data_IF_239324095522
#
_entry.id   IF_239324095522
#
_cell.length_a   1.000
_cell.length_b   1.000
_cell.length_c   1.000
_cell.angle_alpha   90.00
_cell.angle_beta   90.00
_cell.angle_gamma   90.00
#
_symmetry.space_group_name_H-M   'P 1'
#
loop_
_entity.id
_entity.type
_entity.pdbx_description
1 polymer ?
#
# COMPACT_ATOMS: atom_id res chain seq x y z
N UNK A 1 -28.27 -32.26 -7.07
CA UNK A 1 -26.83 -32.61 -6.46
C UNK A 1 -26.67 -30.73 -5.56
N UNK A 2 -26.41 -31.01 -4.30
CA UNK A 2 -26.29 -30.03 -3.30
C UNK A 2 -25.12 -30.16 -3.04
N UNK A 3 -23.88 -28.86 -3.88
CA UNK A 3 -22.67 -28.98 -3.79
C UNK A 3 -22.07 -28.81 -2.54
N UNK A 4 -22.69 -28.66 -1.28
CA UNK A 4 -22.45 -28.11 0.23
C UNK A 4 -20.98 -27.73 0.03
N UNK A 5 -20.75 -26.74 -0.79
CA UNK A 5 -19.57 -25.31 -0.73
C UNK A 5 -19.54 -24.88 0.62
N UNK A 6 -18.24 -25.04 1.20
CA UNK A 6 -18.01 -24.68 2.51
C UNK A 6 -16.91 -23.21 2.60
N UNK A 7 -17.75 -22.15 1.98
CA UNK A 7 -16.80 -20.71 1.87
C UNK A 7 -16.56 -20.55 3.01
N UNK A 8 -14.85 -19.83 2.94
CA UNK A 8 -14.42 -19.09 4.17
C UNK A 8 -14.90 -17.57 3.85
N UNK A 9 -15.82 -17.30 4.95
CA UNK A 9 -15.80 -15.66 4.61
C UNK A 9 -14.86 -15.26 6.44
N UNK A 10 -14.22 -13.90 6.00
CA UNK A 10 -13.18 -13.40 7.13
C UNK A 10 -14.28 -12.93 8.54
N UNK A 11 -14.29 -14.00 9.58
CA UNK A 11 -15.16 -12.96 10.86
C UNK A 11 -14.59 -11.49 10.97
N UNK A 12 -15.69 -11.39 11.66
CA UNK A 12 -15.03 -9.53 11.94
C UNK A 12 -13.77 -9.87 13.23
N UNK A 13 -13.59 -10.79 13.77
CA UNK A 13 -12.34 -11.42 14.72
C UNK A 13 -11.19 -11.35 13.57
N UNK A 14 -10.92 -12.41 12.58
CA UNK A 14 -10.06 -12.39 11.75
C UNK A 14 -9.74 -11.03 11.06
N UNK A 15 -10.71 -10.45 10.76
CA UNK A 15 -10.64 -9.00 10.24
C UNK A 15 -9.90 -8.21 11.45
N UNK A 16 -10.35 -7.99 12.66
CA UNK A 16 -9.80 -7.26 13.36
C UNK A 16 -8.14 -7.25 13.64
N UNK A 17 -8.05 -9.43 13.91
CA UNK A 17 -6.80 -10.23 13.91
C UNK A 17 -5.42 -9.68 12.68
N UNK A 18 -5.85 -9.41 11.60
CA UNK A 18 -5.34 -8.74 10.29
C UNK A 18 -4.82 -7.12 10.79
N UNK A 19 -5.79 -6.31 10.78
CA UNK A 19 -5.40 -4.90 11.38
C UNK A 19 -4.00 -4.98 12.33
N UNK A 20 -4.56 -5.74 13.47
CA UNK A 20 -3.73 -5.56 14.56
C UNK A 20 -2.12 -6.38 14.00
N UNK A 21 -2.22 -7.42 13.25
CA UNK A 21 -1.08 -7.95 12.55
C UNK A 21 -0.13 -6.65 11.80
N UNK A 22 -0.82 -5.79 11.00
CA UNK A 22 -0.53 -4.81 10.47
C UNK A 22 -0.12 -4.01 11.09
N UNK A 23 -0.58 -3.33 11.86
CA UNK A 23 -0.22 -2.11 12.87
C UNK A 23 1.17 -3.01 13.97
N UNK A 24 2.02 -4.29 13.81
CA UNK A 24 2.82 -4.81 14.95
C UNK A 24 3.66 -4.69 13.50
N UNK A 25 3.48 -5.24 12.43
CA UNK A 25 4.54 -5.67 11.06
C UNK A 25 4.61 -4.29 10.39
N UNK A 26 3.43 -3.10 9.75
CA UNK A 26 3.39 -2.60 8.85
C UNK A 26 4.11 -1.66 9.30
N UNK A 27 3.22 -0.67 10.64
CA UNK A 27 3.76 0.68 10.72
C UNK A 27 5.31 0.84 11.16
N UNK A 28 5.94 0.17 12.22
CA UNK A 28 7.02 0.09 12.41
C UNK A 28 8.03 -0.15 11.08
N UNK A 29 7.91 -0.86 10.18
CA UNK A 29 8.50 -0.46 8.96
C UNK A 29 8.57 0.71 8.22
N UNK A 30 7.10 1.24 7.76
CA UNK A 30 7.11 2.86 7.67
C UNK A 30 7.41 3.66 8.10
N UNK A 31 7.54 3.77 9.39
CA UNK A 31 8.34 4.75 10.32
C UNK A 31 9.60 4.86 10.22
N UNK A 32 10.50 3.52 10.07
CA UNK A 32 11.85 3.27 9.70
C UNK A 32 12.12 3.90 8.26
N UNK A 33 11.45 3.27 7.48
CA UNK A 33 11.13 4.13 5.97
C UNK A 33 11.45 5.44 5.94
N UNK A 34 10.26 5.62 6.51
CA UNK A 34 10.09 7.01 6.54
C UNK A 34 11.22 8.30 7.18
N UNK A 35 11.80 7.86 8.03
CA UNK A 35 12.93 8.59 8.96
C UNK A 35 13.78 8.35 8.29
N UNK A 36 14.19 6.82 7.27
CA UNK A 36 15.42 7.09 6.19
C UNK A 36 15.47 7.89 5.53
N UNK A 37 13.93 7.92 4.54
CA UNK A 37 13.87 9.08 3.75
C UNK A 37 14.24 10.90 4.27
N UNK A 38 13.72 10.56 5.30
CA UNK A 38 14.25 12.24 6.16
C UNK A 38 15.71 12.41 6.54
N UNK A 39 16.40 11.50 5.99
CA UNK A 39 17.94 11.57 7.05
C UNK A 39 18.06 11.45 7.91
N UNK A 40 16.77 11.23 8.85
CA UNK A 40 17.32 11.19 10.59
C UNK A 40 17.85 9.72 10.94
N UNK A 41 17.38 8.81 10.20
CA UNK A 41 18.00 6.78 10.41
C UNK A 41 18.71 6.75 8.59
N UNK A 42 20.06 6.19 9.45
CA UNK A 42 20.82 5.84 8.44
C UNK A 42 20.13 3.87 8.49
N UNK A 43 19.95 3.68 6.95
CA UNK A 43 19.96 2.09 6.84
C UNK A 43 21.00 1.73 5.76
N UNK A 44 21.29 0.56 6.34
CA UNK A 44 22.08 0.02 4.99
C UNK A 44 20.80 -0.23 3.68
N UNK A 45 21.91 -1.09 2.61
CA UNK A 45 20.60 -1.03 1.39
C UNK A 45 19.66 -2.74 1.70
N UNK A 46 20.66 -3.29 2.51
CA UNK A 46 19.98 -4.46 3.02
C UNK A 46 18.85 -4.44 3.93
N UNK A 47 19.13 -3.50 4.41
CA UNK A 47 17.76 -3.41 5.33
C UNK A 47 16.62 -2.06 4.94
N UNK A 48 17.09 -1.83 4.21
CA UNK A 48 15.98 -0.76 3.21
C UNK A 48 15.51 -2.00 2.29
N UNK A 49 16.04 -2.95 1.57
CA UNK A 49 15.38 -4.20 0.82
C UNK A 49 14.26 -5.41 1.91
N UNK A 50 14.87 -5.24 3.00
CA UNK A 50 14.11 -6.17 4.14
C UNK A 50 12.94 -5.36 4.24
N UNK A 51 12.77 -3.94 4.90
CA UNK A 51 11.73 -3.17 5.53
C UNK A 51 11.08 -3.43 3.91
N UNK A 52 11.08 -3.21 2.69
CA UNK A 52 10.44 -2.91 1.39
C UNK A 52 9.65 -4.64 0.99
N UNK A 53 10.37 -5.40 2.04
CA UNK A 53 9.86 -7.29 1.44
C UNK A 53 8.99 -7.20 2.17
N UNK A 54 8.67 -6.72 3.53
CA UNK A 54 7.74 -6.75 5.06
C UNK A 54 6.71 -6.27 4.20
N UNK A 55 7.08 -4.82 4.04
CA UNK A 55 5.25 -4.11 3.36
C UNK A 55 5.23 -4.31 2.22
N UNK A 56 5.35 -5.27 0.81
CA UNK A 56 5.35 -5.80 -0.13
C UNK A 56 4.66 -7.05 0.33
N UNK A 57 4.72 -8.13 1.44
CA UNK A 57 4.19 -8.99 1.97
C UNK A 57 2.89 -8.59 2.44
N UNK A 58 2.94 -7.53 3.49
CA UNK A 58 1.84 -7.36 4.28
C UNK A 58 0.96 -6.67 2.95
N UNK A 59 1.14 -6.01 1.79
CA UNK A 59 0.08 -5.82 1.01
C UNK A 59 -0.51 -6.73 0.31
N UNK A 60 0.57 -7.86 -0.36
CA UNK A 60 0.04 -8.78 -0.65
C UNK A 60 -0.90 -9.57 0.02
N UNK A 61 -0.65 -9.94 1.49
CA UNK A 61 -1.51 -10.86 2.26
C UNK A 61 -2.81 -9.81 2.38
N UNK A 62 -2.55 -8.77 2.81
CA UNK A 62 -3.94 -8.15 3.68
C UNK A 62 -4.88 -7.27 2.48
N UNK A 63 -4.33 -7.12 0.75
CA UNK A 63 -4.31 -6.36 0.15
C UNK A 63 -6.25 -6.74 -0.11
N UNK A 64 -6.94 -7.53 -0.07
CA UNK A 64 -8.40 -7.66 -0.61
C UNK A 64 -9.41 -6.90 0.75
N UNK A 65 -8.28 -7.21 2.09
CA UNK A 65 -9.10 -6.02 3.40
C UNK A 65 -8.32 -4.32 3.15
N UNK A 66 -7.78 -4.10 2.52
CA UNK A 66 -7.17 -2.94 2.57
C UNK A 66 -8.48 -2.03 1.39
N UNK A 67 -8.81 -0.92 1.56
CA UNK A 67 -9.53 0.29 0.59
C UNK A 67 -8.77 0.73 -0.72
N UNK A 68 -9.17 0.68 -1.76
CA UNK A 68 -8.78 1.02 -3.15
C UNK A 68 -7.76 2.31 -2.89
N UNK A 69 -7.00 3.10 -3.09
CA UNK A 69 -6.49 4.38 -3.13
C UNK A 69 -7.56 5.33 -3.78
N UNK A 70 -8.12 6.04 -2.96
CA UNK A 70 -8.72 7.58 -4.03
C UNK A 70 -7.80 8.88 -3.70
N UNK A 71 -8.22 9.49 -5.17
CA UNK A 71 -7.91 10.46 -5.04
C UNK A 71 -8.57 11.51 -6.34
N UNK A 72 -8.16 12.64 -6.37
CA UNK A 72 -8.99 13.80 -7.34
C UNK A 72 -8.72 12.76 -8.69
N UNK A 73 -10.04 13.39 -9.76
CA UNK A 73 -9.91 12.58 -10.49
C UNK A 73 -8.83 13.96 -11.98
N UNK A 74 -8.08 12.45 -12.40
CA UNK A 74 -6.76 13.54 -12.93
C UNK A 74 -7.83 14.27 -14.21
N UNK A 75 -7.54 15.47 -14.33
CA UNK A 75 -7.99 16.65 -14.93
C UNK A 75 -7.35 16.39 -16.59
N UNK A 76 -8.30 16.65 -17.62
CA UNK A 76 -7.82 17.81 -18.55
C UNK A 76 -7.46 16.32 -19.49
N UNK A 77 -8.35 14.79 -19.26
CA UNK A 77 -7.47 13.77 -19.86
C UNK A 77 -8.47 13.64 -21.33
N UNK A 78 -9.82 13.61 -21.31
CA UNK A 78 -10.53 13.34 -22.38
C UNK A 78 -11.76 14.14 -21.79
N UNK A 79 -12.60 14.57 -22.94
CA UNK A 79 -14.13 14.53 -22.93
C UNK A 79 -14.83 13.48 -23.61
N UNK A 80 -15.74 13.15 -22.86
CA UNK A 80 -16.32 12.35 -23.20
C UNK A 80 -17.83 12.69 -22.82
N UNK A 81 -18.28 11.66 -24.57
CA UNK A 81 -19.63 12.12 -24.54
C UNK A 81 -20.62 11.14 -24.02
N UNK A 82 -20.12 10.21 -22.44
CA UNK A 82 -21.18 9.05 -22.22
C UNK A 82 -20.13 9.17 -20.27
N UNK A 83 -21.04 8.73 -19.49
CA UNK A 83 -20.06 8.62 -17.82
C UNK A 83 -19.36 7.64 -18.33
N UNK A 84 -18.13 8.00 -17.68
CA UNK A 84 -16.80 6.77 -17.35
C UNK A 84 -16.68 6.45 -15.83
N UNK A 85 -17.83 6.17 -15.28
CA UNK A 85 -17.86 5.35 -14.05
C UNK A 85 -17.35 4.05 -13.75
N UNK A 86 -16.60 4.17 -12.79
CA UNK A 86 -16.26 2.62 -12.33
C UNK A 86 -17.31 1.96 -11.92
N UNK A 87 -17.22 0.26 -11.99
CA UNK A 87 -18.36 -0.71 -12.64
C UNK A 87 -17.77 -0.98 -10.78
N UNK A 88 -19.00 -0.87 -9.90
CA UNK A 88 -18.80 -1.18 -8.13
C UNK A 88 -18.94 -2.86 -8.16
N UNK A 89 -18.16 -3.53 -8.06
CA UNK A 89 -18.34 -4.89 -7.63
C UNK A 89 -18.29 -5.31 -6.34
N UNK A 90 -19.03 -5.93 -5.86
CA UNK A 90 -18.85 -6.58 -4.35
C UNK A 90 -18.99 -8.01 -4.47
N UNK A 91 -17.06 -8.25 -3.71
CA UNK A 91 -16.58 -9.58 -3.79
C UNK A 91 -16.80 -9.71 -2.36
N UNK A 92 -17.67 -9.31 -1.15
CA UNK A 92 -18.28 -10.57 -0.27
C UNK A 92 -17.04 -9.91 0.55
N UNK A 93 -16.31 -8.46 0.99
CA UNK A 93 -15.41 -7.73 1.69
C UNK A 93 -16.28 -6.71 1.84
N UNK A 94 -16.48 -6.17 2.98
CA UNK A 94 -16.34 -4.81 3.57
C UNK A 94 -15.72 -3.79 3.72
N UNK A 95 -15.53 -2.87 3.04
CA UNK A 95 -13.96 -1.93 3.48
C UNK A 95 -14.24 -1.28 4.24
N UNK A 96 -13.29 -1.14 5.65
CA UNK A 96 -14.08 0.22 6.74
C UNK A 96 -13.06 1.00 6.77
N UNK A 97 -14.12 2.15 5.99
CA UNK A 97 -13.15 3.45 5.81
C UNK A 97 -13.38 4.13 7.09
N UNK A 98 -13.31 3.88 8.62
CA UNK A 98 -13.08 4.67 9.31
C UNK A 98 -11.96 4.53 10.39
N UNK A 99 -10.92 3.73 9.60
CA UNK A 99 -9.55 3.28 9.62
C UNK A 99 -8.35 4.21 9.10
N UNK A 100 -6.89 4.19 9.06
CA UNK A 100 -6.37 4.28 8.08
C UNK A 100 -5.96 3.53 7.06
N UNK A 101 -6.51 4.12 6.14
CA UNK A 101 -6.07 3.44 4.53
C UNK A 101 -4.12 3.01 4.54
N UNK A 102 -3.92 2.04 4.77
CA UNK A 102 -2.80 1.66 5.13
C UNK A 102 -2.37 1.30 3.69
N UNK A 103 -2.80 1.62 2.56
CA UNK A 103 -2.15 1.33 0.73
C UNK A 103 -2.05 3.08 0.61
N UNK A 104 -2.24 3.98 1.13
CA UNK A 104 -2.19 5.32 1.17
C UNK A 104 -0.66 5.57 2.02
N UNK A 105 -0.95 5.50 3.43
CA UNK A 105 0.23 5.17 4.02
C UNK A 105 1.41 4.43 3.09
N UNK A 106 1.40 3.39 3.14
CA UNK A 106 2.55 2.99 2.24
C UNK A 106 2.98 3.59 0.77
N UNK A 107 1.85 4.34 -0.03
CA UNK A 107 2.20 5.32 -1.36
C UNK A 107 3.24 6.35 -0.48
N UNK A 108 2.67 7.13 0.20
CA UNK A 108 3.07 8.70 0.90
C UNK A 108 4.90 8.24 1.21
N UNK A 109 4.84 7.18 2.05
CA UNK A 109 6.50 6.43 2.11
C UNK A 109 7.47 6.37 1.11
N UNK A 110 6.48 5.32 -0.02
CA UNK A 110 7.19 4.82 -0.63
C UNK A 110 7.61 6.03 -2.19
N UNK A 111 7.06 6.96 -2.39
CA UNK A 111 6.74 8.38 -3.38
C UNK A 111 7.98 8.97 -2.52
N UNK A 112 8.15 9.35 -1.51
CA UNK A 112 9.31 9.98 -0.12
C UNK A 112 10.44 9.21 -0.56
N UNK A 113 10.48 8.06 -0.70
CA UNK A 113 11.89 7.05 -0.91
C UNK A 113 12.01 7.30 -2.41
N UNK A 114 11.44 7.13 -3.32
CA UNK A 114 11.41 7.19 -4.37
C UNK A 114 12.38 8.82 -4.92
N UNK A 115 11.75 9.83 -4.13
CA UNK A 115 12.49 11.15 -4.50
C UNK A 115 13.49 11.23 -3.75
N UNK A 116 14.05 10.73 -2.57
CA UNK A 116 15.52 10.53 -2.05
C UNK A 116 16.38 9.86 -3.29
N UNK A 117 15.79 8.51 -3.53
CA UNK A 117 16.64 8.29 -4.56
C UNK A 117 16.99 8.32 -5.76
N UNK A 118 15.80 9.53 -6.24
CA UNK A 118 16.13 10.31 -7.46
C UNK A 118 16.55 11.24 -7.33
N UNK A 119 16.97 11.74 -6.15
CA UNK A 119 17.60 13.34 -5.60
C UNK A 119 19.39 12.63 -5.78
N UNK A 120 19.47 11.71 -4.75
CA UNK A 120 20.57 10.92 -4.63
C UNK A 120 21.29 10.77 -6.22
N UNK A 121 20.32 10.30 -7.08
CA UNK A 121 20.83 9.46 -8.42
C UNK A 121 21.41 10.79 -9.66
N UNK A 122 20.71 12.05 -8.99
CA UNK A 122 21.21 13.09 -9.94
C UNK A 122 22.31 14.08 -9.47
N UNK A 123 22.38 13.67 -7.95
CA UNK A 123 23.77 13.98 -7.44
C UNK A 123 24.68 13.46 -7.75
N UNK A 124 24.68 12.35 -7.55
CA UNK A 124 25.87 11.33 -8.24
C UNK A 124 25.47 11.08 -10.16
N UNK A 125 26.02 11.33 -10.69
CA UNK A 125 26.03 11.57 -12.17
C UNK A 125 26.33 9.97 -12.63
N UNK A 126 26.05 8.95 -11.84
CA UNK A 126 26.12 7.68 -12.67
C UNK A 126 24.63 6.91 -12.19
N UNK A 127 24.55 5.75 -12.57
CA UNK A 127 22.76 4.63 -12.83
C UNK A 127 21.98 5.09 -12.27
N UNK A 128 21.10 5.13 -13.30
CA UNK A 128 19.82 4.58 -13.28
C UNK A 128 19.43 3.44 -12.58
N UNK A 129 17.86 3.72 -12.01
CA UNK A 129 17.55 2.16 -11.63
C UNK A 129 16.95 1.82 -13.13
N UNK A 130 16.77 0.59 -12.83
CA UNK A 130 17.21 -0.16 -14.35
C UNK A 130 18.50 -0.19 -14.89
#
# INVERSE_FOLDING_TARGET
MDLQIQWHVPSAEEVTFVFYVLDLLLQPELQRLQSHAQGEQNMSRDDVLQSLCIVQHCLLGAGSMLPPLQGDPVPDLVHSMVSLEETTLHTGVEYDYTRENYREAVYKVMRQLLREYQFVSKLSSEKKFF
#
